data_IF_101668335067
#
_entry.id   IF_101668335067
#
_cell.length_a   1.000
_cell.length_b   1.000
_cell.length_c   1.000
_cell.angle_alpha   90.00
_cell.angle_beta   90.00
_cell.angle_gamma   90.00
#
_symmetry.space_group_name_H-M   'P 1'
#
loop_
_entity.id
_entity.type
_entity.pdbx_description
1 polymer ?
#
# COMPACT_ATOMS: atom_id res chain seq x y z
N UNK A 1 -59.94 45.63 9.12
CA UNK A 1 -58.97 46.64 8.03
C UNK A 1 -57.69 46.05 8.35
N UNK A 2 -56.67 45.71 7.74
CA UNK A 2 -55.38 44.97 7.72
C UNK A 2 -55.10 43.95 8.70
N UNK A 3 -55.14 42.75 8.02
CA UNK A 3 -53.78 41.21 8.26
C UNK A 3 -52.87 42.18 8.20
N UNK A 4 -51.88 41.22 8.47
CA UNK A 4 -50.57 40.74 8.25
C UNK A 4 -49.59 40.73 9.34
N UNK A 5 -48.30 39.36 8.96
CA UNK A 5 -47.51 39.77 8.99
C UNK A 5 -46.65 38.76 10.75
N UNK A 6 -46.93 37.50 10.55
CA UNK A 6 -45.45 37.17 11.59
C UNK A 6 -45.82 35.23 11.06
N UNK A 7 -45.45 35.13 9.87
CA UNK A 7 -45.05 33.83 9.08
C UNK A 7 -43.83 33.96 8.62
N UNK A 8 -42.85 34.71 8.99
CA UNK A 8 -41.21 34.24 8.42
C UNK A 8 -40.26 34.18 9.47
N UNK A 9 -40.45 32.84 10.27
CA UNK A 9 -39.12 32.48 11.49
C UNK A 9 -38.78 31.04 11.30
N UNK A 10 -39.42 30.07 10.37
CA UNK A 10 -38.81 28.66 10.19
C UNK A 10 -38.45 28.39 9.07
N UNK A 11 -37.75 29.64 7.91
CA UNK A 11 -37.13 29.25 7.06
C UNK A 11 -35.68 29.34 7.06
N UNK A 12 -35.11 29.38 8.29
CA UNK A 12 -33.99 29.72 8.80
C UNK A 12 -33.19 28.67 9.23
N UNK A 13 -33.34 27.20 9.02
CA UNK A 13 -32.74 25.90 9.90
C UNK A 13 -32.38 25.01 8.47
N UNK A 14 -32.94 25.44 7.52
CA UNK A 14 -33.27 24.16 6.28
C UNK A 14 -31.62 24.52 5.58
N UNK A 15 -30.69 25.42 5.86
CA UNK A 15 -29.52 25.53 4.91
C UNK A 15 -28.36 25.69 6.34
N UNK A 16 -28.26 24.29 7.03
CA UNK A 16 -27.24 24.00 7.66
C UNK A 16 -26.45 23.50 6.50
N UNK A 17 -25.48 24.01 5.63
CA UNK A 17 -24.41 23.21 5.14
C UNK A 17 -24.20 21.69 5.44
N UNK A 18 -24.82 20.78 4.35
CA UNK A 18 -24.63 19.75 3.35
C UNK A 18 -23.90 20.11 2.62
N UNK A 19 -22.66 20.87 2.74
CA UNK A 19 -21.10 20.88 1.95
C UNK A 19 -20.61 19.44 2.50
N UNK A 20 -21.55 18.48 2.14
CA UNK A 20 -20.57 17.53 1.74
C UNK A 20 -19.58 17.59 0.55
N UNK A 21 -18.33 18.33 1.56
CA UNK A 21 -17.40 18.57 0.89
C UNK A 21 -17.16 17.30 0.82
N UNK A 22 -16.72 16.66 -0.53
CA UNK A 22 -15.86 15.71 -0.95
C UNK A 22 -14.62 16.13 -0.73
N UNK A 23 -13.68 16.37 0.34
CA UNK A 23 -12.55 16.13 1.27
C UNK A 23 -11.86 15.37 -0.20
N UNK A 24 -11.31 15.58 -1.28
CA UNK A 24 -10.97 15.09 -1.60
C UNK A 24 -9.53 14.15 -0.51
N UNK A 25 -9.63 12.88 -0.70
CA UNK A 25 -8.74 12.55 0.50
C UNK A 25 -7.08 12.48 0.14
N UNK A 26 -7.19 13.19 0.93
CA UNK A 26 -5.50 13.77 1.23
C UNK A 26 -4.52 12.60 1.24
N UNK A 27 -4.99 11.80 1.79
CA UNK A 27 -4.55 10.55 2.06
C UNK A 27 -4.00 9.66 0.67
N UNK A 28 -4.15 10.40 -0.36
CA UNK A 28 -3.49 9.48 -1.60
C UNK A 28 -2.28 9.89 -2.13
N UNK A 29 -1.30 11.56 -1.30
CA UNK A 29 -0.71 12.53 -1.55
C UNK A 29 0.67 11.25 -0.35
N UNK A 30 0.39 10.75 0.62
CA UNK A 30 0.67 10.16 1.57
C UNK A 30 1.46 8.92 1.56
N UNK A 31 0.83 7.73 0.73
CA UNK A 31 0.98 6.56 0.43
C UNK A 31 2.93 6.89 -0.27
N UNK A 32 3.35 5.44 0.47
CA UNK A 32 4.80 5.44 0.47
C UNK A 32 5.24 4.06 0.85
N UNK A 33 6.11 3.38 0.10
CA UNK A 33 6.85 1.98 0.07
C UNK A 33 8.26 2.89 0.22
N UNK A 34 9.28 2.29 1.53
CA UNK A 34 10.29 2.56 1.22
C UNK A 34 11.28 1.44 1.53
N UNK A 35 12.47 1.09 1.37
CA UNK A 35 13.25 0.26 1.90
C UNK A 35 14.64 0.35 1.31
N UNK A 36 15.42 -0.34 2.41
CA UNK A 36 17.25 -0.39 2.14
C UNK A 36 17.46 -1.33 1.29
N UNK A 37 18.34 -1.06 0.72
CA UNK A 37 18.83 -2.70 -0.08
C UNK A 37 20.57 -2.18 -0.27
N UNK A 38 21.43 -2.69 0.21
CA UNK A 38 22.97 -2.58 0.33
C UNK A 38 23.31 -1.34 1.22
N UNK A 39 22.63 -0.47 1.90
CA UNK A 39 22.75 0.62 2.94
C UNK A 39 22.14 1.76 2.23
N UNK A 40 21.88 1.34 0.78
CA UNK A 40 20.91 2.67 0.27
C UNK A 40 19.87 2.40 0.57
N UNK A 41 19.15 3.76 1.12
CA UNK A 41 17.42 3.67 1.23
C UNK A 41 16.61 3.86 -0.40
N UNK A 42 15.91 3.20 -0.57
CA UNK A 42 15.16 3.17 -2.21
C UNK A 42 13.79 3.71 -1.51
N UNK A 43 13.01 4.59 -2.61
CA UNK A 43 11.64 5.21 -2.42
C UNK A 43 10.42 4.60 -3.11
N UNK A 44 9.46 4.30 -3.45
CA UNK A 44 9.01 3.52 -4.47
C UNK A 44 7.70 4.95 -4.94
N UNK A 45 7.62 5.30 -6.29
CA UNK A 45 6.58 6.25 -6.98
C UNK A 45 5.14 5.67 -7.24
N UNK A 46 5.17 4.37 -7.63
CA UNK A 46 4.57 3.11 -8.63
C UNK A 46 4.02 2.18 -7.92
N UNK A 47 2.96 2.52 -7.11
CA UNK A 47 3.34 1.41 -5.64
C UNK A 47 1.34 0.48 -6.04
N UNK A 48 0.91 -0.46 -5.91
CA UNK A 48 -0.64 -0.82 -5.63
C UNK A 48 -0.32 -2.45 -4.50
N UNK A 49 -1.59 -2.36 -3.81
CA UNK A 49 -2.01 -3.90 -3.90
C UNK A 49 -3.22 -4.20 -4.48
N UNK A 50 -3.71 -4.92 -4.72
CA UNK A 50 -4.77 -5.39 -5.64
C UNK A 50 -5.65 -6.40 -4.49
N UNK A 51 -6.51 -6.49 -4.16
CA UNK A 51 -7.39 -7.12 -4.01
C UNK A 51 -8.25 -7.64 -5.19
N UNK A 52 -8.01 -8.87 -4.93
CA UNK A 52 -8.43 -9.88 -6.72
C UNK A 52 -10.07 -10.09 -5.58
N UNK A 53 -10.63 -10.27 -6.16
CA UNK A 53 -12.32 -11.18 -5.88
C UNK A 53 -12.61 -12.57 -5.58
N UNK A 54 -11.00 -13.14 -7.05
CA UNK A 54 -11.22 -14.01 -6.63
C UNK A 54 -10.43 -14.81 -5.79
N UNK A 55 -10.18 -16.33 -5.39
CA UNK A 55 -9.15 -16.84 -4.15
C UNK A 55 -7.76 -16.83 -4.16
N UNK A 56 -7.53 -15.75 -5.15
CA UNK A 56 -6.21 -15.62 -5.39
C UNK A 56 -5.26 -14.52 -5.15
N UNK A 57 -4.93 -14.50 -3.75
CA UNK A 57 -5.24 -13.49 -2.58
C UNK A 57 -4.25 -12.21 -3.15
N UNK A 58 -3.89 -10.99 -2.59
CA UNK A 58 -3.57 -10.01 -3.03
C UNK A 58 -1.94 -9.69 -3.47
N UNK A 59 -1.79 -9.18 -4.52
CA UNK A 59 -1.25 -8.65 -5.56
C UNK A 59 -0.03 -7.36 -4.96
N UNK A 60 1.03 -7.66 -4.32
CA UNK A 60 1.67 -6.38 -4.05
C UNK A 60 2.16 -5.69 -5.21
N UNK A 61 2.71 -4.70 -5.73
CA UNK A 61 3.91 -4.60 -6.52
C UNK A 61 4.14 -3.15 -6.32
N UNK A 62 5.47 -2.69 -6.55
CA UNK A 62 6.15 -1.53 -5.93
C UNK A 62 7.73 -1.66 -6.75
N UNK A 63 7.73 -0.41 -7.41
CA UNK A 63 8.79 0.23 -8.48
C UNK A 63 9.28 1.27 -8.30
N UNK A 64 10.79 1.81 -7.85
CA UNK A 64 11.66 2.79 -7.25
C UNK A 64 11.79 3.81 -8.51
N UNK A 65 12.11 4.87 -8.21
CA UNK A 65 12.70 5.73 -9.45
C UNK A 65 14.23 5.33 -9.70
N UNK A 66 14.30 5.47 -10.93
CA UNK A 66 15.63 5.24 -11.31
C UNK A 66 15.75 4.47 -13.18
N UNK A 67 16.23 4.61 -14.00
CA UNK A 67 16.65 4.07 -15.16
C UNK A 67 16.30 2.22 -15.93
N UNK A 68 15.71 2.54 -16.94
CA UNK A 68 15.12 0.84 -16.96
C UNK A 68 15.61 -0.14 -16.98
N UNK A 69 15.04 -1.65 -16.22
CA UNK A 69 13.69 -1.97 -16.16
C UNK A 69 13.75 -1.73 -14.22
N UNK A 70 12.35 -1.11 -13.46
CA UNK A 70 12.77 -0.70 -11.92
C UNK A 70 13.17 -1.48 -11.27
N UNK A 71 13.77 -1.15 -10.21
CA UNK A 71 14.13 -1.40 -8.56
C UNK A 71 12.38 -2.09 -8.11
N UNK A 72 12.55 -3.29 -7.01
CA UNK A 72 11.32 -3.11 -7.15
C UNK A 72 10.95 -4.66 -6.49
N UNK A 73 9.44 -4.95 -5.76
CA UNK A 73 8.78 -6.12 -4.95
C UNK A 73 7.65 -5.99 -6.29
N UNK A 74 7.80 -7.41 -6.28
CA UNK A 74 6.46 -8.11 -7.05
C UNK A 74 5.89 -9.63 -6.04
N UNK A 75 4.75 -9.14 -5.52
CA UNK A 75 3.94 -10.61 -5.14
C UNK A 75 2.92 -10.88 -4.65
N UNK A 76 2.51 -11.65 -3.25
CA UNK A 76 1.30 -11.95 -3.23
C UNK A 76 1.27 -12.14 -1.68
N UNK A 77 0.37 -11.37 -1.10
CA UNK A 77 0.31 -11.37 0.56
C UNK A 77 -1.28 -11.68 0.96
N UNK A 78 -1.39 -12.60 1.15
CA UNK A 78 -2.77 -13.09 1.75
C UNK A 78 -2.77 -14.03 2.90
N UNK A 79 -4.16 -13.35 3.91
CA UNK A 79 -4.79 -12.26 3.39
C UNK A 79 -4.71 -10.98 3.76
N UNK A 80 -4.62 -10.02 3.48
CA UNK A 80 -4.30 -8.62 3.81
C UNK A 80 -5.15 -8.06 5.41
N UNK A 81 -4.35 -9.02 6.53
CA UNK A 81 -4.80 -8.15 7.52
C UNK A 81 -3.74 -7.92 8.52
N UNK A 82 -4.44 -7.38 9.89
CA UNK A 82 -2.86 -7.29 10.78
C UNK A 82 -2.34 -8.60 10.85
N UNK A 83 -1.02 -8.59 10.96
CA UNK A 83 -0.88 -10.04 11.80
C UNK A 83 1.19 -10.01 10.87
N UNK A 84 1.51 -10.91 11.45
CA UNK A 84 3.13 -11.35 10.56
C UNK A 84 3.27 -12.52 9.67
N UNK A 85 3.29 -12.32 8.45
CA UNK A 85 3.17 -13.46 7.23
C UNK A 85 4.79 -13.59 6.94
N UNK A 86 5.03 -14.99 7.21
CA UNK A 86 6.53 -15.29 6.44
C UNK A 86 6.01 -15.83 5.01
N UNK A 87 7.08 -14.95 4.03
CA UNK A 87 7.29 -15.31 2.58
C UNK A 87 8.63 -16.03 2.69
N UNK A 88 7.79 -16.93 1.73
CA UNK A 88 7.97 -18.56 0.73
C UNK A 88 8.37 -18.41 -0.64
N UNK A 89 8.82 -19.06 -1.22
CA UNK A 89 9.06 -18.93 -2.89
C UNK A 89 8.02 -18.63 -3.35
N UNK A 90 7.87 -18.61 -4.56
CA UNK A 90 6.59 -17.91 -5.44
C UNK A 90 5.80 -19.03 -6.03
N UNK A 91 6.24 -20.36 -5.79
CA UNK A 91 5.30 -21.49 -6.74
C UNK A 91 4.82 -22.18 -5.59
N UNK A 92 5.20 -22.05 -4.09
CA UNK A 92 5.00 -23.11 -2.75
C UNK A 92 4.07 -22.19 -1.77
N UNK A 93 4.61 -21.12 -1.41
CA UNK A 93 3.93 -20.20 -0.64
C UNK A 93 2.58 -19.90 -1.00
N UNK A 94 1.51 -19.53 0.13
CA UNK A 94 0.16 -18.52 -0.08
C UNK A 94 0.98 -17.45 -0.21
N UNK A 95 2.23 -16.85 0.58
CA UNK A 95 2.78 -15.73 1.03
C UNK A 95 3.73 -15.45 -0.02
N UNK A 96 4.18 -14.46 -0.60
CA UNK A 96 5.87 -14.99 -1.61
C UNK A 96 5.84 -13.10 -1.76
N UNK A 97 7.54 -12.83 -2.26
CA UNK A 97 7.76 -11.71 -3.10
C UNK A 97 9.09 -12.15 -3.66
N UNK A 98 9.19 -11.46 -4.94
CA UNK A 98 10.40 -11.42 -5.65
C UNK A 98 10.71 -10.04 -5.46
N UNK A 99 12.14 -9.91 -5.39
CA UNK A 99 12.65 -8.52 -5.43
C UNK A 99 13.88 -8.11 -7.09
N UNK A 100 12.99 -7.23 -7.96
CA UNK A 100 13.68 -7.14 -9.10
C UNK A 100 14.53 -5.88 -9.29
N UNK A 101 15.77 -5.68 -9.50
CA UNK A 101 16.49 -4.94 -9.84
C UNK A 101 17.39 -4.71 -11.37
N UNK A 102 17.78 -3.57 -11.46
CA UNK A 102 17.70 -4.18 -13.16
C UNK A 102 19.42 -4.41 -13.43
N UNK A 103 20.48 -4.44 -12.70
CA UNK A 103 22.01 -5.84 -12.90
C UNK A 103 21.64 -7.25 -12.63
N UNK A 104 20.22 -7.51 -12.43
CA UNK A 104 20.43 -8.85 -11.72
C UNK A 104 18.57 -9.58 -12.26
N UNK A 105 18.68 -10.72 -12.84
CA UNK A 105 17.71 -11.52 -12.67
C UNK A 105 16.70 -11.84 -11.13
N UNK A 106 15.38 -11.24 -11.04
CA UNK A 106 14.47 -11.08 -10.01
C UNK A 106 14.98 -12.24 -9.55
N UNK A 107 15.35 -11.73 -7.92
CA UNK A 107 15.72 -12.82 -7.13
C UNK A 107 13.89 -13.53 -5.90
N UNK A 108 14.50 -14.57 -5.87
CA UNK A 108 13.12 -15.06 -4.87
C UNK A 108 13.62 -13.98 -3.55
N UNK A 109 12.39 -13.78 -2.43
CA UNK A 109 12.68 -13.26 -0.94
C UNK A 109 12.00 -14.40 -0.25
N UNK A 110 12.68 -14.02 1.12
CA UNK A 110 12.07 -15.29 1.83
C UNK A 110 12.52 -13.91 3.46
N UNK A 111 11.55 -14.33 4.06
CA UNK A 111 11.40 -13.71 5.82
C UNK A 111 10.19 -13.38 6.08
N UNK A 112 9.35 -11.88 6.63
CA UNK A 112 8.24 -11.86 7.04
C UNK A 112 8.02 -10.39 6.77
N UNK A 113 6.57 -10.14 6.30
CA UNK A 113 5.93 -8.98 6.20
C UNK A 113 5.14 -8.84 7.12
N UNK A 114 5.19 -7.51 8.30
CA UNK A 114 4.27 -7.50 9.72
C UNK A 114 3.39 -6.63 8.65
N UNK A 115 1.67 -6.26 9.11
CA UNK A 115 1.01 -5.84 8.39
C UNK A 115 1.00 -5.21 9.94
N UNK A 116 0.81 -4.04 10.46
CA UNK A 116 0.91 -3.59 11.40
C UNK A 116 -0.77 -2.62 11.29
N UNK A 117 -1.12 -2.37 10.48
CA UNK A 117 -2.57 -1.80 10.26
C UNK A 117 -3.15 -2.00 9.00
N UNK A 118 -4.84 -2.44 9.23
CA UNK A 118 -5.49 -1.99 7.89
C UNK A 118 -6.58 -0.92 7.86
N UNK A 119 -7.14 0.06 7.59
CA UNK A 119 -8.50 0.56 7.90
C UNK A 119 -8.74 1.46 5.99
N UNK A 120 -9.90 1.84 6.34
CA UNK A 120 -10.19 2.80 5.12
C UNK A 120 -9.61 2.50 3.40
N UNK A 121 -9.57 1.17 3.65
CA UNK A 121 -8.97 0.08 2.28
C UNK A 121 -7.78 0.54 1.75
N UNK A 122 -6.72 0.86 3.06
CA UNK A 122 -5.64 0.90 3.18
C UNK A 122 -4.77 0.32 4.16
N UNK A 123 -3.34 -0.24 3.81
CA UNK A 123 -2.88 -0.71 4.79
C UNK A 123 -1.08 -0.10 4.73
N UNK A 124 -0.77 -0.48 6.19
CA UNK A 124 0.50 -0.23 6.63
C UNK A 124 1.37 -1.72 7.12
N UNK A 125 2.34 -1.76 6.48
CA UNK A 125 3.45 -3.01 7.02
C UNK A 125 4.82 -2.46 7.23
N UNK A 126 6.13 -3.19 7.53
CA UNK A 126 6.84 -3.76 7.47
C UNK A 126 7.70 -4.98 7.19
N UNK A 127 8.36 -5.37 6.55
CA UNK A 127 8.89 -5.71 6.13
C UNK A 127 10.35 -6.41 6.19
N UNK A 128 11.39 -7.70 6.51
CA UNK A 128 12.15 -7.74 6.46
C UNK A 128 12.44 -8.87 6.60
N UNK A 129 13.55 -9.28 4.84
CA UNK A 129 13.24 -9.86 3.61
C UNK A 129 14.76 -9.89 3.34
N UNK A 130 15.48 -11.26 3.01
CA UNK A 130 16.66 -11.78 2.35
C UNK A 130 16.46 -12.14 0.86
N UNK A 131 16.85 -11.46 0.28
CA UNK A 131 16.72 -11.91 -1.53
C UNK A 131 18.23 -12.56 -1.67
N UNK A 132 17.93 -13.54 -2.14
CA UNK A 132 19.30 -14.30 -2.61
C UNK A 132 19.89 -13.44 -4.25
N UNK A 133 20.88 -13.28 -4.04
CA UNK A 133 21.78 -12.07 -4.82
C UNK A 133 22.90 -12.89 -5.53
N UNK A 134 23.60 -12.77 -6.35
CA UNK A 134 24.93 -13.81 -7.52
C UNK A 134 26.20 -13.23 -6.25
N UNK A 135 26.33 -12.01 -5.60
CA UNK A 135 27.54 -12.12 -4.46
C UNK A 135 27.00 -12.21 -3.09
N UNK A 136 25.98 -13.51 -2.88
CA UNK A 136 25.51 -13.56 -1.68
C UNK A 136 24.43 -13.02 -1.32
N UNK A 137 23.66 -13.90 0.04
CA UNK A 137 22.42 -13.14 0.04
C UNK A 137 22.03 -11.84 1.28
N UNK A 138 21.37 -10.55 0.94
CA UNK A 138 20.97 -9.43 0.86
C UNK A 138 19.86 -8.98 1.63
N UNK A 139 20.00 -8.64 2.81
CA UNK A 139 18.90 -8.22 3.51
C UNK A 139 18.14 -6.77 3.31
N UNK A 140 17.19 -6.89 3.10
CA UNK A 140 16.25 -6.18 2.57
C UNK A 140 15.17 -5.48 3.29
N UNK A 141 15.16 -4.02 4.54
CA UNK A 141 14.42 -3.95 5.50
C UNK A 141 13.70 -2.61 5.24
N UNK A 142 12.27 -2.64 5.12
CA UNK A 142 11.11 -1.73 4.84
C UNK A 142 10.21 -1.20 5.14
N UNK A 143 9.32 -0.88 4.91
CA UNK A 143 7.97 -0.15 5.37
C UNK A 143 6.80 -0.10 3.95
N UNK A 144 5.44 0.04 4.21
CA UNK A 144 4.67 0.43 3.46
C UNK A 144 3.62 1.24 4.54
N UNK A 145 3.73 2.48 4.05
CA UNK A 145 2.89 3.70 4.94
C UNK A 145 2.07 3.94 3.88
N UNK A 146 0.35 3.78 4.27
CA UNK A 146 -0.94 4.41 3.73
C UNK A 146 -1.32 3.45 2.06
N UNK A 147 -1.03 2.66 2.05
CA UNK A 147 -1.09 2.64 0.51
C UNK A 147 -2.25 1.58 0.21
N UNK A 148 -2.81 2.47 -0.46
CA UNK A 148 -4.00 2.07 -1.64
C UNK A 148 -4.50 0.13 -1.38
N UNK A 149 -5.18 -0.40 -0.91
CA UNK A 149 -5.78 -1.75 -1.82
C UNK A 149 -6.88 -1.52 -2.67
N UNK A 150 -6.79 -1.75 -4.02
CA UNK A 150 -7.57 -1.63 -4.86
C UNK A 150 -8.00 -2.75 -5.15
#
# INVERSE_FOLDING_TARGET
MKTKNLIAFSFLVVLLFSICACKKDTSDTDEHITWTFKGAEISSTSKYIMASGDSHGNFMASFGNGYPPPYGFVGKIHPVQVGTFTIGPVATSPNWLSYRHPGFNSGACSGTVTITKVANSRVWATFDLQVDYSAGPVMIKGSITNLLIR
#
